data_IF_555115850164
#
_entry.id   IF_555115850164
#
_cell.length_a   1.000
_cell.length_b   1.000
_cell.length_c   1.000
_cell.angle_alpha   90.00
_cell.angle_beta   90.00
_cell.angle_gamma   90.00
#
_symmetry.space_group_name_H-M   'P 1'
#
loop_
_entity.id
_entity.type
_entity.pdbx_description
1 polymer ?
#
# COMPACT_ATOMS: atom_id res chain seq x y z
N UNK A 1 -33.86 6.64 15.13
CA UNK A 1 -33.05 7.82 15.25
C UNK A 1 -32.27 7.40 14.11
N UNK A 2 -32.17 7.68 12.82
CA UNK A 2 -30.57 7.29 11.68
C UNK A 2 -29.93 8.76 11.47
N UNK A 3 -28.80 8.29 11.40
CA UNK A 3 -27.82 9.00 11.00
C UNK A 3 -27.87 9.46 9.56
N UNK A 4 -27.30 10.59 9.21
CA UNK A 4 -27.62 10.50 7.37
C UNK A 4 -26.63 11.49 6.58
N UNK A 5 -26.06 10.76 6.36
CA UNK A 5 -24.54 11.14 5.46
C UNK A 5 -25.10 11.39 3.92
N UNK A 6 -24.47 12.35 3.58
CA UNK A 6 -24.40 12.93 2.01
C UNK A 6 -23.01 12.80 1.38
N UNK A 7 -23.03 12.14 0.28
CA UNK A 7 -21.73 12.23 -0.47
C UNK A 7 -22.05 12.50 -2.41
N UNK A 8 -20.99 12.21 -2.54
CA UNK A 8 -20.79 12.54 -3.96
C UNK A 8 -21.04 10.86 -4.89
N UNK A 9 -22.03 10.82 -5.60
CA UNK A 9 -22.66 9.58 -5.68
C UNK A 9 -21.10 9.10 -7.68
N UNK A 10 -20.57 7.76 -6.93
CA UNK A 10 -19.77 7.43 -8.08
C UNK A 10 -20.65 6.48 -8.71
N UNK A 11 -21.58 5.49 -8.24
CA UNK A 11 -22.59 4.77 -8.81
C UNK A 11 -23.92 4.47 -8.77
N UNK A 12 -24.48 4.06 -9.78
CA UNK A 12 -26.29 3.85 -9.36
C UNK A 12 -26.68 2.73 -8.63
N UNK A 13 -27.65 3.04 -8.17
CA UNK A 13 -28.60 1.76 -7.31
C UNK A 13 -28.67 2.25 -5.90
N UNK A 14 -29.23 1.48 -4.97
CA UNK A 14 -29.70 1.23 -4.02
C UNK A 14 -29.07 -0.10 -3.23
N UNK A 15 -28.45 -0.02 -2.25
CA UNK A 15 -28.40 -1.65 -1.20
C UNK A 15 -28.53 -1.39 0.21
N UNK A 16 -29.00 -2.06 0.29
CA UNK A 16 -29.29 -2.37 2.40
C UNK A 16 -28.62 -3.45 2.38
N UNK A 17 -27.39 -3.15 3.79
CA UNK A 17 -27.18 -4.48 4.44
C UNK A 17 -26.56 -3.48 5.69
N UNK A 18 -25.50 -4.61 6.74
CA UNK A 18 -24.81 -4.18 7.67
C UNK A 18 -23.47 -3.82 6.98
N UNK A 19 -23.60 -2.46 7.70
CA UNK A 19 -22.40 -1.16 7.86
C UNK A 19 -21.35 -2.41 8.20
N UNK A 20 -20.12 -2.28 7.26
CA UNK A 20 -18.98 -3.06 7.65
C UNK A 20 -17.79 -1.90 7.92
N UNK A 21 -17.30 -0.87 9.29
CA UNK A 21 -16.73 0.10 9.51
C UNK A 21 -15.50 -0.75 9.45
N UNK A 22 -14.39 -0.36 7.98
CA UNK A 22 -13.15 -0.43 7.84
C UNK A 22 -12.14 0.85 8.18
N UNK A 23 -11.34 1.04 9.32
CA UNK A 23 -10.29 1.78 9.71
C UNK A 23 -9.27 1.17 8.50
N UNK A 24 -9.02 1.84 7.66
CA UNK A 24 -7.50 1.41 7.55
C UNK A 24 -6.28 1.61 8.39
N UNK A 25 -5.93 0.36 9.22
CA UNK A 25 -4.64 0.89 10.01
C UNK A 25 -4.02 1.68 9.04
N UNK A 26 -3.66 3.04 9.55
CA UNK A 26 -1.87 3.09 8.95
C UNK A 26 -1.51 2.04 9.73
N UNK A 27 -0.59 1.34 9.33
CA UNK A 27 0.28 0.40 9.40
C UNK A 27 1.36 0.67 10.75
N UNK A 28 0.77 0.37 12.18
CA UNK A 28 1.77 0.88 12.91
C UNK A 28 2.80 0.65 12.96
N UNK A 29 3.57 1.66 13.46
CA UNK A 29 5.19 1.29 13.41
C UNK A 29 6.04 0.31 13.80
N UNK A 30 6.68 -0.41 12.70
CA UNK A 30 6.71 -1.84 13.31
C UNK A 30 8.30 -1.81 13.96
N UNK A 31 8.25 -2.73 14.99
CA UNK A 31 9.68 -2.70 16.03
C UNK A 31 10.93 -2.47 14.92
N UNK A 32 11.81 -2.06 15.08
CA UNK A 32 13.07 -1.25 14.77
C UNK A 32 14.07 -2.21 14.99
N UNK A 33 13.90 -2.96 16.00
CA UNK A 33 15.22 -3.79 16.22
C UNK A 33 14.81 -5.12 15.93
N UNK A 34 15.36 -5.41 14.73
CA UNK A 34 15.57 -6.97 14.19
C UNK A 34 16.60 -8.08 15.53
N UNK A 35 15.92 -9.62 15.38
CA UNK A 35 16.05 -10.47 16.29
C UNK A 35 17.37 -11.49 15.18
N UNK A 36 16.93 -10.89 13.46
CA UNK A 36 17.62 -11.82 12.91
C UNK A 36 18.35 -11.32 12.42
N UNK A 37 19.69 -11.63 11.86
CA UNK A 37 20.89 -11.50 11.34
C UNK A 37 20.88 -10.30 9.77
N UNK A 38 21.62 -9.34 9.39
CA UNK A 38 20.61 -8.79 8.54
C UNK A 38 20.77 -9.49 7.08
N UNK A 39 21.64 -10.37 6.95
CA UNK A 39 21.05 -11.65 5.48
C UNK A 39 20.53 -11.90 5.26
N UNK A 40 19.22 -12.24 6.74
CA UNK A 40 17.86 -12.71 6.27
C UNK A 40 16.82 -12.13 6.39
N UNK A 41 17.39 -10.50 6.58
CA UNK A 41 16.33 -9.15 6.43
C UNK A 41 16.29 -9.18 4.90
N UNK A 42 17.14 -8.90 4.90
CA UNK A 42 17.78 -8.92 3.18
C UNK A 42 16.96 -9.94 2.51
N UNK A 43 17.13 -11.29 2.99
CA UNK A 43 16.30 -12.14 1.72
C UNK A 43 14.79 -11.84 1.43
N UNK A 44 14.15 -11.52 3.10
CA UNK A 44 13.15 -11.39 3.11
C UNK A 44 12.56 -10.12 2.72
N UNK A 45 13.09 -8.77 2.61
CA UNK A 45 13.55 -7.57 1.80
C UNK A 45 13.25 -8.02 0.40
N UNK A 46 14.24 -9.23 -0.31
CA UNK A 46 14.21 -9.78 -1.64
C UNK A 46 12.52 -10.43 -1.88
N UNK A 47 12.42 -11.44 -1.32
CA UNK A 47 11.28 -11.90 -1.17
C UNK A 47 10.00 -11.25 -1.50
N UNK A 48 9.41 -10.07 -0.30
CA UNK A 48 8.44 -9.34 -0.47
C UNK A 48 8.42 -8.54 -1.75
N UNK A 49 10.06 -8.16 -1.72
CA UNK A 49 9.72 -7.25 -3.37
C UNK A 49 9.68 -7.61 -4.72
N UNK A 50 10.04 -8.89 -4.81
CA UNK A 50 9.30 -10.48 -6.05
C UNK A 50 8.17 -10.58 -6.23
N UNK A 51 7.05 -10.90 -4.74
CA UNK A 51 6.14 -10.95 -5.10
C UNK A 51 5.51 -10.12 -5.25
N UNK A 52 5.23 -8.50 -4.42
CA UNK A 52 4.75 -7.68 -5.00
C UNK A 52 4.91 -7.10 -6.24
N UNK A 53 5.65 -7.36 -7.20
CA UNK A 53 5.97 -7.14 -8.36
C UNK A 53 5.68 -8.14 -9.27
N UNK A 54 5.59 -9.03 -9.28
CA UNK A 54 4.72 -10.32 -9.48
C UNK A 54 2.92 -10.15 -9.42
N UNK A 55 2.51 -9.71 -8.46
CA UNK A 55 1.35 -9.30 -8.14
C UNK A 55 0.72 -7.90 -8.76
N UNK A 56 1.58 -7.10 -8.72
CA UNK A 56 1.45 -5.76 -9.09
C UNK A 56 1.23 -6.05 -10.89
N UNK A 57 2.32 -6.71 -11.54
CA UNK A 57 2.25 -7.53 -12.95
C UNK A 57 0.71 -8.08 -13.16
N UNK A 58 0.15 -8.90 -12.46
CA UNK A 58 -0.96 -9.32 -12.29
C UNK A 58 -1.73 -8.51 -12.72
N UNK A 59 -2.13 -7.75 -11.80
CA UNK A 59 -3.08 -6.76 -11.61
C UNK A 59 -3.15 -6.06 -13.12
N UNK A 60 -1.90 -5.52 -13.61
CA UNK A 60 -2.13 -4.68 -14.57
C UNK A 60 -2.92 -5.28 -16.04
N UNK A 61 -2.37 -6.53 -15.85
CA UNK A 61 -2.77 -7.76 -17.06
C UNK A 61 -4.21 -7.84 -16.49
N UNK A 62 -4.70 -8.17 -15.65
CA UNK A 62 -6.50 -8.10 -15.53
C UNK A 62 -6.94 -6.68 -15.12
N UNK A 63 -6.83 -5.59 -14.74
CA UNK A 63 -7.47 -4.24 -14.78
C UNK A 63 -7.20 -3.91 -16.70
N UNK A 64 -6.03 -4.01 -16.96
CA UNK A 64 -6.16 -3.42 -18.59
C UNK A 64 -6.91 -4.89 -19.38
N UNK A 65 -7.14 -5.85 -19.22
CA UNK A 65 -8.69 -6.98 -20.28
C UNK A 65 -9.86 -6.64 -19.59
N UNK A 66 -10.07 -6.13 -18.03
CA UNK A 66 -11.68 -5.84 -17.79
C UNK A 66 -11.72 -5.18 -17.43
N UNK A 67 -11.34 -3.31 -17.55
CA UNK A 67 -11.54 -2.40 -16.88
C UNK A 67 -10.55 -1.31 -18.42
N UNK A 68 -9.57 -1.44 -18.82
CA UNK A 68 -8.96 -0.59 -19.44
C UNK A 68 -7.55 -0.53 -19.13
N UNK A 69 -6.70 0.15 -20.53
CA UNK A 69 -4.93 0.36 -20.23
C UNK A 69 -4.91 1.48 -19.32
N UNK A 70 -6.07 2.70 -19.08
CA UNK A 70 -5.67 3.86 -18.51
C UNK A 70 -6.33 3.39 -16.72
N UNK A 71 -7.21 2.71 -16.59
CA UNK A 71 -7.31 2.16 -15.15
C UNK A 71 -6.00 1.27 -14.43
N UNK A 72 -5.66 0.89 -14.93
CA UNK A 72 -3.82 -0.01 -15.47
C UNK A 72 -3.15 0.73 -15.39
N UNK A 73 -2.80 1.64 -15.63
CA UNK A 73 -1.96 3.05 -15.51
C UNK A 73 -1.52 3.49 -14.39
N UNK A 74 -2.34 3.19 -13.12
CA UNK A 74 -1.90 3.56 -11.51
C UNK A 74 -0.43 2.36 -11.22
N UNK A 75 -0.80 1.05 -12.03
CA UNK A 75 -0.34 -0.04 -11.00
C UNK A 75 1.28 -0.40 -12.16
N UNK A 76 1.29 0.89 -13.07
CA UNK A 76 2.27 1.05 -13.68
C UNK A 76 3.40 2.13 -12.83
N UNK A 77 3.37 3.05 -12.42
CA UNK A 77 3.50 3.93 -11.25
C UNK A 77 4.00 2.93 -10.43
N UNK A 78 3.43 2.22 -9.66
CA UNK A 78 3.28 1.30 -8.51
C UNK A 78 5.01 0.85 -8.94
N UNK A 79 5.13 -0.14 -10.29
CA UNK A 79 5.94 -0.81 -10.74
C UNK A 79 7.67 0.19 -10.95
N UNK A 80 6.98 1.31 -11.05
CA UNK A 80 8.56 1.98 -11.25
C UNK A 80 9.14 2.63 -9.55
N UNK A 81 8.08 2.65 -8.49
CA UNK A 81 8.43 2.99 -7.35
C UNK A 81 9.20 1.61 -6.86
N UNK A 82 9.09 0.17 -7.11
CA UNK A 82 9.08 -1.20 -6.84
C UNK A 82 10.50 -1.34 -7.33
N UNK A 83 10.40 -1.13 -8.71
CA UNK A 83 12.25 -0.91 -9.67
C UNK A 83 13.00 0.02 -9.48
N UNK A 84 12.75 0.97 -8.43
CA UNK A 84 13.48 2.35 -8.20
C UNK A 84 14.74 1.78 -7.47
N UNK A 85 15.85 1.68 -8.39
CA UNK A 85 16.86 1.41 -7.39
C UNK A 85 17.28 2.16 -6.22
N UNK A 86 17.27 3.60 -6.34
CA UNK A 86 17.46 4.16 -4.87
C UNK A 86 16.41 4.22 -4.06
N UNK A 87 15.02 3.82 -4.25
CA UNK A 87 13.92 3.06 -2.93
C UNK A 87 14.63 1.83 -2.89
N UNK A 88 15.16 1.15 -3.55
CA UNK A 88 15.56 -0.59 -2.82
C UNK A 88 16.98 -0.10 -2.02
N UNK A 89 17.72 0.70 -2.42
CA UNK A 89 19.17 0.92 -1.80
C UNK A 89 18.70 1.67 -0.21
N UNK A 90 18.08 2.00 -0.58
CA UNK A 90 17.99 2.99 1.23
C UNK A 90 17.11 2.26 2.17
N UNK A 91 16.34 1.47 1.86
CA UNK A 91 15.59 0.12 2.53
C UNK A 91 16.64 -0.93 2.79
N UNK A 92 17.36 -1.28 1.74
CA UNK A 92 18.23 -2.54 1.96
C UNK A 92 20.04 -1.79 3.23
N UNK A 93 19.96 -0.21 3.39
CA UNK A 93 20.99 0.37 4.05
C UNK A 93 20.17 0.23 5.29
N UNK A 94 18.96 0.88 5.71
CA UNK A 94 18.11 0.83 7.20
C UNK A 94 18.76 -0.70 6.92
N UNK A 95 18.16 -1.92 6.48
CA UNK A 95 18.53 -3.27 6.76
C UNK A 95 20.02 -3.62 7.41
N UNK A 96 20.88 -3.25 6.78
CA UNK A 96 22.55 -2.75 6.91
C UNK A 96 22.64 -2.66 8.00
N UNK A 97 22.24 -1.57 8.62
CA UNK A 97 22.47 -0.55 9.88
C UNK A 97 22.13 -1.85 10.86
N UNK A 98 21.31 -2.73 11.25
CA UNK A 98 20.97 -3.93 12.14
C UNK A 98 18.60 -3.31 12.37
N UNK A 99 18.09 -2.74 11.54
CA UNK A 99 16.99 -2.42 11.44
C UNK A 99 16.19 -3.77 11.25
N UNK A 100 15.09 -3.73 11.34
CA UNK A 100 14.00 -4.98 10.73
C UNK A 100 13.66 -4.87 9.77
N UNK A 101 13.69 -5.37 8.43
CA UNK A 101 12.84 -5.41 6.70
C UNK A 101 11.75 -4.65 7.23
N UNK A 102 10.50 -4.78 8.13
CA UNK A 102 9.45 -4.18 8.52
C UNK A 102 9.33 -2.62 8.45
N UNK A 103 10.17 -2.34 9.25
CA UNK A 103 10.86 -0.94 9.99
C UNK A 103 11.30 -0.01 8.84
N UNK A 104 12.41 -0.92 8.22
CA UNK A 104 12.73 -0.54 7.03
C UNK A 104 12.21 0.27 5.90
N UNK A 105 11.37 -0.63 5.48
CA UNK A 105 9.88 -0.32 4.75
C UNK A 105 9.51 0.63 5.05
N UNK A 106 9.11 1.08 6.33
CA UNK A 106 7.76 1.33 7.00
C UNK A 106 8.91 3.35 6.88
N UNK A 107 9.67 3.51 7.22
CA UNK A 107 10.38 4.78 7.99
C UNK A 107 10.98 4.92 6.10
N UNK A 108 11.56 4.72 5.14
CA UNK A 108 11.69 4.57 4.09
C UNK A 108 10.69 5.18 2.98
N UNK A 109 9.22 4.66 3.40
CA UNK A 109 7.88 4.85 2.86
C UNK A 109 7.25 6.12 3.43
N UNK A 110 7.91 6.69 5.03
CA UNK A 110 7.61 7.92 5.85
C UNK A 110 8.45 9.15 5.28
N UNK A 111 9.86 9.21 5.33
CA UNK A 111 10.83 9.99 4.32
C UNK A 111 10.21 10.34 3.44
N UNK A 112 9.90 9.49 2.14
CA UNK A 112 9.60 9.99 0.71
C UNK A 112 8.36 10.73 1.05
N UNK A 113 7.38 10.11 2.18
CA UNK A 113 5.78 10.68 2.10
C UNK A 113 6.12 12.51 2.54
N UNK A 114 7.24 12.97 3.80
CA UNK A 114 7.31 13.60 4.11
C UNK A 114 8.04 14.63 3.35
N UNK A 115 9.28 14.21 2.62
CA UNK A 115 9.41 14.71 1.11
C UNK A 115 8.49 15.28 -0.02
N UNK A 116 7.75 14.69 -0.28
CA UNK A 116 6.37 14.97 -0.86
C UNK A 116 5.72 16.15 -0.79
N UNK A 117 5.72 15.67 0.93
CA UNK A 117 4.54 16.86 1.76
C UNK A 117 5.27 18.65 1.78
N UNK A 118 6.71 18.34 1.64
CA UNK A 118 6.73 19.60 1.50
C UNK A 118 6.83 20.70 0.28
N UNK A 119 6.73 19.84 -0.71
CA UNK A 119 6.74 20.38 -2.11
C UNK A 119 5.00 20.87 -2.47
N UNK A 120 4.71 22.08 -2.29
CA UNK A 120 3.32 21.82 -3.23
C UNK A 120 2.46 22.42 -4.29
N UNK A 121 2.65 20.40 -4.65
CA UNK A 121 2.11 20.16 -5.96
C UNK A 121 1.74 19.19 -5.53
N UNK A 122 0.11 19.10 -6.05
CA UNK A 122 -1.09 18.38 -5.92
C UNK A 122 -0.39 17.09 -6.61
N UNK A 123 0.31 17.08 -7.38
CA UNK A 123 0.97 15.70 -8.18
C UNK A 123 1.75 14.95 -7.64
N UNK A 124 2.56 15.45 -6.74
CA UNK A 124 3.35 14.75 -5.54
C UNK A 124 2.29 14.25 -4.52
N UNK A 125 1.61 14.49 -4.52
CA UNK A 125 0.62 14.55 -2.96
C UNK A 125 0.03 13.54 -3.49
N UNK A 126 -0.86 13.26 -5.22
CA UNK A 126 -0.81 12.15 -5.62
C UNK A 126 -0.29 10.79 -5.59
N UNK A 127 1.21 11.35 -5.93
CA UNK A 127 2.17 10.05 -6.37
C UNK A 127 2.50 9.82 -4.29
N UNK A 128 2.07 10.20 -3.36
CA UNK A 128 2.32 10.19 -2.66
C UNK A 128 1.33 8.91 -1.87
N UNK A 129 0.25 8.56 -1.80
CA UNK A 129 -0.37 7.41 -2.01
C UNK A 129 -0.50 6.07 -2.74
N UNK A 130 -0.53 6.81 -3.73
CA UNK A 130 0.59 5.41 -4.42
C UNK A 130 1.74 4.73 -3.76
N UNK A 131 2.40 5.49 -3.29
CA UNK A 131 4.16 4.84 -2.95
C UNK A 131 3.37 4.92 -1.22
N UNK A 132 2.69 5.13 -0.96
CA UNK A 132 1.97 4.44 0.48
C UNK A 132 1.04 3.31 0.07
N UNK A 133 0.50 2.80 -0.67
CA UNK A 133 0.23 1.27 -1.39
C UNK A 133 1.09 0.41 -1.63
N UNK A 134 2.08 1.32 -2.26
CA UNK A 134 3.44 -0.05 -2.74
C UNK A 134 3.76 -0.14 -1.44
N UNK A 135 4.16 0.67 -0.23
CA UNK A 135 4.70 -0.03 0.95
C UNK A 135 4.01 -0.72 1.85
N UNK A 136 2.39 -0.66 1.90
CA UNK A 136 1.54 -1.61 2.43
C UNK A 136 1.19 -2.85 1.77
N UNK A 137 2.30 -2.77 0.63
CA UNK A 137 1.71 -4.33 -0.03
C UNK A 137 3.08 -4.44 0.36
N UNK A 138 4.20 -4.56 0.57
CA UNK A 138 5.17 -4.94 0.81
C UNK A 138 4.83 -5.30 2.29
N UNK A 139 4.96 -4.73 3.25
CA UNK A 139 4.42 -5.33 4.26
C UNK A 139 3.75 -5.75 4.73
N UNK A 140 2.53 -6.27 3.99
CA UNK A 140 1.36 -6.94 3.44
C UNK A 140 2.41 -8.84 3.55
N UNK A 141 3.20 -8.55 2.73
CA UNK A 141 3.92 -10.14 2.31
C UNK A 141 4.85 -10.64 3.29
N UNK A 142 5.03 -8.99 4.19
CA UNK A 142 5.93 -9.74 5.61
C UNK A 142 4.85 -9.85 6.81
N UNK A 143 3.90 -10.36 6.20
CA UNK A 143 2.94 -10.91 7.44
C UNK A 143 2.25 -10.01 7.95
N UNK A 144 2.09 -8.37 7.95
CA UNK A 144 1.45 -7.73 8.52
C UNK A 144 0.02 -7.20 8.00
N UNK A 145 -0.72 -7.75 8.96
CA UNK A 145 -2.35 -7.45 8.61
C UNK A 145 -2.85 -6.09 8.13
N UNK A 146 -2.65 -5.62 6.94
CA UNK A 146 -3.26 -4.07 6.87
C UNK A 146 -4.88 -4.00 6.88
N UNK A 147 -5.26 -4.82 6.58
CA UNK A 147 -7.06 -5.47 6.85
C UNK A 147 -7.25 -5.99 7.00
N UNK A 148 -8.10 -6.28 7.86
CA UNK A 148 -8.36 -7.61 8.62
C UNK A 148 -9.33 -8.16 7.58
N UNK A 149 -9.44 -9.63 7.08
CA UNK A 149 -10.17 -10.13 6.20
C UNK A 149 -11.62 -10.02 6.21
N UNK A 150 -12.02 -9.22 5.47
CA UNK A 150 -13.32 -9.16 5.69
C UNK A 150 -14.05 -10.07 4.60
N UNK A 151 -14.25 -11.10 5.07
CA UNK A 151 -15.40 -11.96 4.42
C UNK A 151 -17.12 -12.13 4.57
N UNK A 152 -17.15 -10.55 5.05
CA UNK A 152 -18.44 -10.36 5.83
C UNK A 152 -19.57 -9.93 4.20
N UNK A 153 -20.74 -10.64 4.20
CA UNK A 153 -21.62 -9.38 3.56
C UNK A 153 -21.63 -8.14 3.98
N UNK A 154 -21.72 -7.06 3.22
CA UNK A 154 -22.25 -6.23 4.01
C UNK A 154 -21.95 -4.76 3.27
N UNK A 155 -22.01 -3.55 3.66
CA UNK A 155 -21.78 -2.11 2.97
C UNK A 155 -20.42 -1.60 3.51
N UNK A 156 -19.58 -1.50 2.78
CA UNK A 156 -18.45 -1.55 3.23
C UNK A 156 -18.41 0.38 3.77
N UNK A 157 -17.65 0.56 4.63
CA UNK A 157 -17.78 1.96 5.32
C UNK A 157 -16.49 2.21 5.60
N UNK A 158 -15.27 3.14 4.35
CA UNK A 158 -13.82 3.10 4.72
C UNK A 158 -13.53 4.60 4.44
N UNK A 159 -12.77 5.41 4.94
CA UNK A 159 -12.17 6.42 5.12
C UNK A 159 -11.52 6.91 3.97
N UNK A 160 -10.38 5.52 3.07
CA UNK A 160 -10.23 6.08 2.08
C UNK A 160 -9.89 4.46 1.53
N UNK A 161 -9.75 4.46 0.51
CA UNK A 161 -9.94 2.86 -0.53
C UNK A 161 -8.19 3.32 -1.35
N UNK A 162 -7.38 2.21 -0.89
CA UNK A 162 -6.30 2.20 -2.05
C UNK A 162 -6.05 1.49 -3.15
N UNK A 163 -5.54 1.80 -4.06
CA UNK A 163 -6.01 0.72 -5.36
C UNK A 163 -5.41 -0.77 -5.09
N UNK A 164 -4.65 -1.02 -3.98
CA UNK A 164 -3.96 -2.75 -3.43
C UNK A 164 -5.15 -3.19 -2.88
N UNK A 165 -6.29 -2.55 -2.53
CA UNK A 165 -7.28 -3.35 -1.60
C UNK A 165 -8.76 -3.52 -2.55
N UNK A 166 -8.40 -2.95 -3.70
CA UNK A 166 -9.55 -3.82 -5.02
C UNK A 166 -9.32 -4.79 -5.50
#
# INVERSE_FOLDING_TARGET
TGIHLSGTPVGVGISLGKAIILHPGTPEEPPRESSNPPEEELQDFHSALEHTINDTIKLVEKISGDVGPEEAAIFHVHLMFLEDQHFQEKIQNYILEGNSVSWSIYETIEEYLSAFSEIDDPYLSEKGADLKDVGYRLLHFLGHELLAETQKEGILVIEELLPGDM
#
